data_IF_657434120116
#
_entry.id   IF_657434120116
#
_cell.length_a   1.000
_cell.length_b   1.000
_cell.length_c   1.000
_cell.angle_alpha   90.00
_cell.angle_beta   90.00
_cell.angle_gamma   90.00
#
_symmetry.space_group_name_H-M   'P 1'
#
loop_
_entity.id
_entity.type
_entity.pdbx_description
1 polymer ?
#
# COMPACT_ATOMS: atom_id res chain seq x y z
N UNK A 1 21.87 33.03 -32.25
CA UNK A 1 20.95 31.83 -33.11
C UNK A 1 21.39 30.65 -32.76
N UNK A 2 20.71 29.45 -32.07
CA UNK A 2 20.90 28.14 -31.62
C UNK A 2 21.55 27.52 -32.92
N UNK A 3 22.64 27.21 -33.07
CA UNK A 3 22.63 26.37 -34.07
C UNK A 3 22.09 25.11 -34.20
N UNK A 4 21.79 24.23 -35.50
CA UNK A 4 21.88 22.81 -35.56
C UNK A 4 21.98 21.76 -34.65
N UNK A 5 23.85 22.27 -34.45
CA UNK A 5 24.12 20.65 -33.46
C UNK A 5 23.71 21.54 -32.02
N UNK A 6 23.35 22.54 -31.75
CA UNK A 6 23.22 22.77 -30.03
C UNK A 6 21.50 22.23 -29.80
N UNK A 7 20.50 22.39 -30.88
CA UNK A 7 19.10 21.84 -30.84
C UNK A 7 19.58 20.33 -30.87
N UNK A 8 20.24 19.90 -31.22
CA UNK A 8 20.62 18.43 -31.54
C UNK A 8 20.81 17.88 -30.29
N UNK A 9 21.76 18.27 -29.43
CA UNK A 9 22.22 18.13 -28.33
C UNK A 9 21.13 18.32 -26.94
N UNK A 10 20.75 19.61 -27.07
CA UNK A 10 18.98 20.02 -26.18
C UNK A 10 18.31 18.53 -26.33
N UNK A 11 18.07 18.42 -27.50
CA UNK A 11 16.89 17.21 -27.55
C UNK A 11 17.34 16.03 -27.50
N UNK A 12 18.67 15.33 -26.94
CA UNK A 12 19.28 14.45 -26.66
C UNK A 12 19.06 14.51 -25.30
N UNK A 13 19.69 15.63 -24.58
CA UNK A 13 19.60 15.84 -23.28
C UNK A 13 18.18 15.90 -22.35
N UNK A 14 17.44 16.08 -23.22
CA UNK A 14 15.71 16.26 -22.88
C UNK A 14 15.14 14.72 -22.85
N UNK A 15 15.37 14.11 -24.21
CA UNK A 15 15.23 12.62 -24.23
C UNK A 15 16.41 11.56 -22.92
N UNK A 16 16.94 11.90 -22.74
CA UNK A 16 17.60 11.19 -21.66
C UNK A 16 17.11 11.49 -20.10
N UNK A 17 16.55 13.08 -20.09
CA UNK A 17 16.24 13.36 -18.72
C UNK A 17 14.60 12.60 -18.78
N UNK A 18 14.24 12.76 -19.67
CA UNK A 18 12.66 11.83 -19.58
C UNK A 18 12.92 10.23 -19.64
N UNK A 19 13.84 10.29 -19.98
CA UNK A 19 13.85 8.27 -20.07
C UNK A 19 14.26 8.09 -18.39
N UNK A 20 14.92 8.72 -17.98
CA UNK A 20 15.52 8.82 -16.48
C UNK A 20 14.20 8.84 -15.77
N UNK A 21 13.42 10.08 -15.93
CA UNK A 21 12.29 10.31 -15.38
C UNK A 21 11.07 8.81 -15.37
N UNK A 22 10.70 7.86 -16.55
CA UNK A 22 10.36 7.21 -17.06
C UNK A 22 10.84 5.86 -15.92
N UNK A 23 12.50 5.78 -15.65
CA UNK A 23 12.82 4.32 -15.63
C UNK A 23 12.74 4.81 -13.95
N UNK A 24 12.75 5.51 -13.33
CA UNK A 24 12.66 5.83 -12.02
C UNK A 24 10.68 5.99 -11.12
N UNK A 25 10.01 6.13 -12.26
CA UNK A 25 8.25 6.09 -12.21
C UNK A 25 8.34 4.44 -11.98
N UNK A 26 8.95 3.89 -13.05
CA UNK A 26 8.70 2.48 -12.71
C UNK A 26 9.20 1.68 -11.45
N UNK A 27 10.37 2.05 -11.54
CA UNK A 27 10.55 1.42 -10.15
C UNK A 27 10.23 1.64 -8.60
N UNK A 28 9.50 3.13 -8.80
CA UNK A 28 8.63 3.73 -7.65
C UNK A 28 6.96 2.58 -7.65
N UNK A 29 6.49 2.38 -8.81
CA UNK A 29 5.39 1.66 -9.21
C UNK A 29 5.56 0.20 -8.77
N UNK A 30 7.32 -0.65 -9.06
CA UNK A 30 7.54 -2.13 -8.68
C UNK A 30 7.62 -2.03 -7.13
N UNK A 31 8.21 -1.28 -6.42
CA UNK A 31 8.00 -0.78 -4.99
C UNK A 31 6.91 -0.96 -4.18
N UNK A 32 6.15 -0.37 -4.70
CA UNK A 32 4.48 -0.06 -4.21
C UNK A 32 3.79 -1.64 -5.02
N UNK A 33 4.10 -2.43 -5.71
CA UNK A 33 3.09 -3.33 -5.93
C UNK A 33 4.17 -4.60 -4.97
N UNK A 34 5.68 -4.58 -4.93
CA UNK A 34 6.24 -5.71 -4.15
C UNK A 34 5.68 -5.15 -2.46
N UNK A 35 5.61 -3.89 -1.47
CA UNK A 35 5.21 -3.84 -0.88
C UNK A 35 3.57 -4.12 -0.40
N UNK A 36 3.06 -4.26 -1.54
CA UNK A 36 1.34 -4.15 -1.32
C UNK A 36 1.22 -6.27 -1.58
N UNK A 37 1.82 -6.70 -2.05
CA UNK A 37 2.40 -8.26 -2.29
C UNK A 37 2.69 -9.24 -1.12
N UNK A 38 3.58 -8.42 -0.18
CA UNK A 38 4.35 -8.24 1.15
C UNK A 38 3.03 -8.36 2.15
N UNK A 39 2.23 -7.32 2.08
CA UNK A 39 1.08 -7.43 2.74
C UNK A 39 0.39 -8.04 2.79
N UNK A 40 -0.15 -8.70 1.65
CA UNK A 40 -1.50 -10.10 1.30
C UNK A 40 -0.57 -10.86 1.86
N UNK A 41 0.85 -11.43 1.49
CA UNK A 41 1.22 -12.37 1.76
C UNK A 41 0.93 -12.87 3.48
N UNK A 42 1.26 -11.47 4.12
CA UNK A 42 1.24 -11.32 5.51
C UNK A 42 0.17 -12.07 5.84
N UNK A 43 -0.82 -10.90 5.20
CA UNK A 43 -2.53 -11.87 5.44
C UNK A 43 -3.02 -12.87 4.95
N UNK A 44 -2.50 -13.87 4.09
CA UNK A 44 -2.82 -15.00 3.73
C UNK A 44 -2.08 -16.26 3.89
N UNK A 45 -0.69 -15.90 5.09
CA UNK A 45 -0.17 -16.94 5.44
C UNK A 45 -0.96 -17.28 7.39
N UNK A 46 -1.54 -16.79 7.47
CA UNK A 46 -2.14 -16.45 8.86
C UNK A 46 -3.65 -16.75 9.20
N UNK A 47 -4.41 -17.16 7.74
CA UNK A 47 -5.96 -17.72 7.18
C UNK A 47 -6.23 -18.88 7.53
N UNK A 48 -5.12 -19.67 7.29
CA UNK A 48 -5.08 -21.32 7.67
C UNK A 48 -5.47 -21.42 9.30
N UNK A 49 -4.57 -20.51 10.06
CA UNK A 49 -4.68 -20.75 11.92
C UNK A 49 -5.89 -20.33 12.09
N UNK A 50 -7.06 -19.77 11.44
CA UNK A 50 -8.19 -18.54 12.20
C UNK A 50 -9.36 -19.27 11.69
N UNK A 51 -9.94 -19.80 12.39
CA UNK A 51 -11.18 -20.38 11.74
C UNK A 51 -12.28 -19.92 12.11
N UNK A 52 -12.59 -19.02 10.81
CA UNK A 52 -13.52 -17.83 10.58
C UNK A 52 -13.84 -17.06 9.46
N UNK A 53 -12.28 -16.73 8.87
CA UNK A 53 -11.97 -15.85 7.69
C UNK A 53 -12.44 -16.58 6.64
N UNK A 54 -13.30 -15.57 6.11
CA UNK A 54 -13.37 -15.46 4.26
C UNK A 54 -12.49 -14.31 3.45
N UNK A 55 -11.79 -14.82 2.76
CA UNK A 55 -11.33 -13.78 1.94
C UNK A 55 -11.93 -13.25 0.58
N UNK A 56 -12.28 -12.00 0.24
CA UNK A 56 -12.73 -11.80 -0.79
C UNK A 56 -11.46 -10.65 -1.21
N UNK A 57 -11.00 -11.07 -2.55
CA UNK A 57 -9.97 -10.13 -3.35
C UNK A 57 -10.85 -8.97 -4.76
N UNK A 58 -10.89 -7.89 -4.48
CA UNK A 58 -11.39 -7.07 -5.85
C UNK A 58 -10.26 -6.05 -5.99
N UNK A 59 -10.38 -5.84 -7.29
CA UNK A 59 -9.40 -5.13 -7.99
C UNK A 59 -9.59 -3.55 -8.10
N UNK A 60 -9.14 -2.35 -7.53
CA UNK A 60 -9.02 -0.93 -7.56
C UNK A 60 -8.16 -0.23 -8.55
N UNK A 61 -9.06 0.70 -9.17
CA UNK A 61 -7.83 1.61 -10.09
C UNK A 61 -7.26 2.91 -9.54
N UNK A 62 -5.82 3.27 -9.52
CA UNK A 62 -5.29 4.36 -8.59
C UNK A 62 -4.67 5.29 -9.59
N UNK A 63 -4.62 6.14 -9.22
CA UNK A 63 -3.62 7.60 -9.73
C UNK A 63 -2.42 7.43 -9.35
N UNK A 64 -1.30 6.91 -9.84
CA UNK A 64 0.00 7.37 -9.35
C UNK A 64 0.56 8.55 -10.22
N UNK A 65 0.93 9.45 -10.27
CA UNK A 65 1.68 10.08 -10.53
C UNK A 65 1.34 10.83 -12.32
N UNK A 66 -0.33 10.48 -12.42
CA UNK A 66 -0.44 10.32 -13.75
C UNK A 66 -1.00 9.29 -14.45
N UNK A 67 -0.44 8.05 -13.87
CA UNK A 67 -0.34 6.13 -14.57
C UNK A 67 -1.28 5.99 -13.69
N UNK A 68 -2.06 5.41 -14.60
CA UNK A 68 -3.10 4.31 -13.23
C UNK A 68 -2.59 2.88 -12.96
N UNK A 69 -2.70 2.38 -11.93
CA UNK A 69 -2.03 1.44 -11.00
C UNK A 69 -3.04 0.52 -10.93
N UNK A 70 -3.53 -0.62 -10.96
CA UNK A 70 -4.10 -1.53 -10.60
C UNK A 70 -3.51 -1.83 -8.93
N UNK A 71 -3.81 -1.84 -8.08
CA UNK A 71 -4.05 -2.45 -7.01
C UNK A 71 -5.31 -3.46 -6.21
N UNK A 72 -4.97 -4.08 -5.50
CA UNK A 72 -5.82 -5.50 -4.85
C UNK A 72 -6.23 -4.85 -3.85
N UNK A 73 -7.55 -4.96 -3.46
CA UNK A 73 -8.21 -4.10 -1.95
C UNK A 73 -8.25 -6.10 -1.70
N UNK A 74 -8.41 -6.11 0.00
CA UNK A 74 -8.86 -7.32 0.46
C UNK A 74 -10.19 -6.64 1.27
N UNK A 75 -10.97 -7.44 1.87
CA UNK A 75 -12.41 -7.73 2.24
C UNK A 75 -11.85 -8.63 3.46
N UNK A 76 -11.89 -8.92 4.51
CA UNK A 76 -11.98 -9.72 5.44
C UNK A 76 -13.35 -10.40 6.47
N UNK A 77 -13.60 -10.99 6.61
CA UNK A 77 -15.16 -11.38 7.41
C UNK A 77 -14.12 -11.78 9.21
N UNK A 78 -14.15 -10.90 10.06
CA UNK A 78 -13.66 -11.14 11.89
C UNK A 78 -14.16 -11.15 12.93
N UNK A 79 -15.24 -11.96 13.61
CA UNK A 79 -15.81 -12.35 14.22
C UNK A 79 -17.11 -11.64 13.71
N UNK A 80 -17.63 -11.80 12.55
CA UNK A 80 -19.12 -11.54 12.12
C UNK A 80 -18.93 -9.76 11.46
N UNK A 81 -18.01 -9.18 11.62
CA UNK A 81 -17.60 -7.81 10.83
C UNK A 81 -16.79 -7.99 10.06
N UNK A 82 -16.78 -7.29 8.67
CA UNK A 82 -16.42 -7.15 7.31
C UNK A 82 -15.02 -5.91 7.71
N UNK A 83 -14.00 -6.23 8.30
CA UNK A 83 -13.09 -5.52 7.64
C UNK A 83 -12.43 -5.31 6.39
N UNK A 84 -12.77 -4.31 6.11
CA UNK A 84 -12.01 -3.40 4.18
C UNK A 84 -10.28 -3.39 4.92
N UNK A 85 -10.02 -3.83 3.92
CA UNK A 85 -8.12 -3.37 3.80
C UNK A 85 -8.04 -2.70 2.73
N UNK A 86 -7.92 -1.43 2.52
CA UNK A 86 -7.53 -0.70 0.82
C UNK A 86 -6.36 -0.05 0.78
N UNK A 87 -5.56 -0.46 -0.44
CA UNK A 87 -4.61 0.25 -0.62
C UNK A 87 -4.62 1.43 -0.99
N UNK A 88 -3.70 2.62 -0.69
CA UNK A 88 -3.89 3.58 -1.59
C UNK A 88 -2.66 4.24 -1.30
N UNK A 89 -2.13 5.24 -2.90
CA UNK A 89 -0.70 5.98 -3.09
C UNK A 89 -1.18 7.15 -2.42
N UNK A 90 -0.57 7.66 -1.59
CA UNK A 90 -0.16 9.26 -1.58
C UNK A 90 1.32 9.16 -1.12
N UNK A 91 2.04 10.81 -2.33
CA UNK A 91 3.09 11.32 -2.15
C UNK A 91 3.72 10.18 -2.65
N UNK A 92 4.21 9.75 -3.83
CA UNK A 92 4.39 8.54 -4.10
C UNK A 92 4.58 7.27 -3.30
N UNK A 93 4.24 7.54 -2.30
CA UNK A 93 3.98 5.95 -1.16
C UNK A 93 2.81 5.04 -1.11
N UNK A 94 2.94 3.89 -0.65
CA UNK A 94 2.13 3.02 -0.82
C UNK A 94 1.26 3.20 1.32
N UNK A 95 0.13 3.34 0.78
CA UNK A 95 -0.73 3.51 2.12
C UNK A 95 -1.37 2.46 2.06
N UNK A 96 -1.98 2.12 2.96
CA UNK A 96 -3.14 1.13 3.10
C UNK A 96 -4.34 1.36 4.26
N UNK A 97 -5.58 1.64 3.74
CA UNK A 97 -6.41 1.99 5.15
C UNK A 97 -6.58 0.86 5.42
N UNK A 98 -6.90 0.42 6.61
CA UNK A 98 -8.01 -0.95 7.09
C UNK A 98 -9.49 -0.02 8.10
N UNK A 99 -10.26 -0.42 7.86
CA UNK A 99 -11.65 -0.33 8.05
C UNK A 99 -12.47 -0.89 8.59
N UNK A 100 -13.45 -0.44 9.71
CA UNK A 100 -14.48 -1.07 9.95
C UNK A 100 -14.24 -2.73 11.46
N UNK A 101 -13.02 -1.77 12.00
CA UNK A 101 -12.60 -2.94 12.96
C UNK A 101 -13.08 -2.51 14.22
N UNK A 102 -13.51 -1.46 15.14
CA UNK A 102 -14.23 -1.30 16.35
C UNK A 102 -14.10 0.18 16.02
N UNK A 103 -15.44 -0.04 17.35
CA UNK A 103 -15.78 1.49 17.83
C UNK A 103 -14.70 2.56 18.30
N UNK A 104 -13.93 2.13 19.03
CA UNK A 104 -12.41 2.53 19.78
C UNK A 104 -11.62 3.04 18.14
N UNK A 105 -11.35 2.09 17.40
CA UNK A 105 -10.32 2.32 16.51
C UNK A 105 -10.93 2.10 15.09
N UNK A 106 -12.18 3.04 14.47
CA UNK A 106 -13.12 2.78 13.19
C UNK A 106 -12.23 2.13 12.02
N UNK A 107 -10.89 3.44 11.63
CA UNK A 107 -10.01 2.87 10.85
C UNK A 107 -8.34 3.24 11.21
N UNK A 108 -7.68 2.12 10.64
CA UNK A 108 -6.02 2.47 10.80
C UNK A 108 -5.29 2.62 9.66
N UNK A 109 -4.40 2.98 9.54
CA UNK A 109 -3.51 3.40 8.72
C UNK A 109 -1.86 2.62 8.83
N UNK A 110 -2.09 2.12 7.61
CA UNK A 110 -0.59 0.96 7.62
C UNK A 110 -0.02 1.85 6.49
N UNK A 111 1.62 1.80 6.56
CA UNK A 111 2.35 2.65 5.58
C UNK A 111 3.82 1.84 5.96
N UNK A 112 4.93 1.50 5.12
CA UNK A 112 6.14 0.67 5.04
C UNK A 112 7.21 2.24 5.83
N UNK A 113 7.77 1.91 6.36
CA UNK A 113 8.92 3.38 6.85
C UNK A 113 9.98 2.29 7.26
N UNK A 114 11.40 2.68 6.96
CA UNK A 114 12.38 2.46 7.16
C UNK A 114 12.70 0.96 6.96
N UNK A 115 11.76 0.09 5.96
CA UNK A 115 11.85 -1.28 6.01
C UNK A 115 10.44 -1.68 7.35
N UNK A 116 10.20 -1.53 7.71
CA UNK A 116 8.89 -1.73 8.85
C UNK A 116 7.91 -1.64 8.73
N UNK A 117 6.74 -2.39 8.94
CA UNK A 117 5.40 -2.04 8.96
C UNK A 117 5.33 -1.14 9.66
N UNK A 118 4.62 0.30 10.15
CA UNK A 118 3.81 0.87 11.22
C UNK A 118 2.51 1.01 10.84
N UNK A 119 1.54 0.78 12.39
CA UNK A 119 0.72 1.11 11.66
C UNK A 119 -0.01 2.56 12.78
N UNK A 120 -0.43 2.99 12.22
CA UNK A 120 -1.73 4.89 13.01
C UNK A 120 -2.45 4.52 13.16
N UNK A 121 -3.32 5.50 13.73
CA UNK A 121 -4.84 5.27 13.59
C UNK A 121 -5.21 6.22 13.04
N UNK A 122 -6.06 6.74 12.51
CA UNK A 122 -6.87 7.33 11.94
C UNK A 122 -6.56 9.33 12.04
N UNK A 123 -6.50 9.73 13.50
CA UNK A 123 -5.58 10.70 13.68
C UNK A 123 -4.20 10.93 13.40
N UNK A 124 -3.33 9.66 12.49
CA UNK A 124 -1.67 9.58 12.40
C UNK A 124 -0.82 9.67 13.73
N UNK A 125 -1.57 8.89 14.53
CA UNK A 125 -1.10 8.76 15.83
C UNK A 125 -0.54 7.13 15.88
N UNK A 126 0.85 7.40 16.23
CA UNK A 126 1.74 5.57 16.00
C UNK A 126 0.73 4.99 16.98
N UNK A 127 0.42 3.42 17.09
CA UNK A 127 0.04 2.66 17.34
C UNK A 127 0.79 1.48 17.92
N UNK A 128 1.81 0.89 16.55
CA UNK A 128 2.47 -0.35 16.53
C UNK A 128 3.42 -0.41 15.40
N UNK A 129 4.47 -1.00 15.79
CA UNK A 129 5.13 -1.73 14.19
C UNK A 129 5.26 -3.32 14.00
N UNK A 130 5.28 -3.34 13.24
CA UNK A 130 5.28 -5.11 13.02
C UNK A 130 6.26 -5.51 11.78
N UNK A 131 7.22 -6.70 11.96
CA UNK A 131 8.24 -7.17 10.91
C UNK A 131 7.55 -8.45 10.50
N UNK A 132 7.34 -8.53 9.41
CA UNK A 132 6.88 -9.62 8.98
C UNK A 132 5.65 -10.98 9.39
N UNK A 133 6.39 -11.09 10.21
CA UNK A 133 5.25 -11.66 11.42
C UNK A 133 3.64 -11.12 11.94
N UNK A 134 2.37 -11.36 11.66
CA UNK A 134 1.23 -11.18 11.85
C UNK A 134 0.03 -10.02 12.04
N UNK A 135 0.07 -9.17 11.01
CA UNK A 135 -0.51 -8.60 10.80
C UNK A 135 -2.29 -8.81 11.30
N UNK A 136 -2.43 -9.98 11.15
CA UNK A 136 -4.11 -10.86 11.19
C UNK A 136 -4.43 -10.42 12.76
N UNK A 137 -3.11 -11.37 13.32
CA UNK A 137 -3.22 -10.91 14.40
C UNK A 137 -3.83 -9.85 15.86
N UNK A 138 -3.14 -8.67 15.06
CA UNK A 138 -3.29 -7.44 15.24
C UNK A 138 -4.36 -7.04 15.25
N UNK A 139 -5.42 -7.44 13.79
CA UNK A 139 -6.39 -6.96 13.65
C UNK A 139 -7.62 -8.12 14.21
N UNK A 140 -6.95 -8.77 14.68
CA UNK A 140 -7.73 -9.78 15.60
C UNK A 140 -7.93 -8.97 16.85
N UNK A 141 -7.05 -8.52 17.59
CA UNK A 141 -6.70 -8.24 19.62
C UNK A 141 -7.69 -6.78 18.88
N UNK A 142 -7.44 -6.27 17.86
CA UNK A 142 -8.33 -4.65 17.65
C UNK A 142 -9.73 -5.04 17.81
N UNK A 143 -10.49 -6.07 17.21
CA UNK A 143 -11.77 -6.54 16.87
C UNK A 143 -11.87 -7.10 18.07
N UNK A 144 -11.08 -7.85 18.81
CA UNK A 144 -12.03 -8.10 20.03
C UNK A 144 -11.73 -6.97 21.36
N UNK A 145 -11.50 -6.46 21.16
CA UNK A 145 -11.09 -5.52 22.44
C UNK A 145 -12.56 -4.40 22.26
N UNK A 146 -13.57 -4.76 21.70
CA UNK A 146 -15.15 -4.48 21.60
C UNK A 146 -16.00 -4.75 22.89
#
# INVERSE_FOLDING_TARGET
MASKRDLVIALKIYRERTDDAIAERNRQINVAREQLAELFRMVNVDISGVGGLDLIRTEEQHAFDGAIVELESLKIVLAGNTVDIKPDIIDSSLRVIVSNLSPEHPSLIIRKEHGQWIVFSSADTFLSQFSNDFLLNHLVDLVNRS
#
